data_IF_390184865358
#
_entry.id   IF_390184865358
#
_cell.length_a   1.000
_cell.length_b   1.000
_cell.length_c   1.000
_cell.angle_alpha   90.00
_cell.angle_beta   90.00
_cell.angle_gamma   90.00
#
_symmetry.space_group_name_H-M   'P 1'
#
loop_
_entity.id
_entity.type
_entity.pdbx_description
1 polymer ?
#
# COMPACT_ATOMS: atom_id res chain seq x y z
N UNK A 1 28.33 5.35 2.84
CA UNK A 1 27.52 4.84 3.11
C UNK A 1 27.21 3.32 4.09
N UNK A 2 26.89 3.00 4.83
CA UNK A 2 27.39 1.86 5.49
C UNK A 2 26.20 1.08 5.21
N UNK A 3 26.21 0.02 5.05
CA UNK A 3 25.13 -1.30 4.87
C UNK A 3 25.06 -2.44 5.57
N UNK A 4 24.29 -2.67 6.05
CA UNK A 4 23.56 -3.62 7.19
C UNK A 4 22.83 -4.92 6.74
N UNK A 5 23.61 -5.83 7.28
CA UNK A 5 23.00 -7.34 7.19
C UNK A 5 23.12 -8.56 8.22
N UNK A 6 22.10 -8.68 8.62
CA UNK A 6 21.67 -9.06 9.63
C UNK A 6 22.30 -10.84 9.90
N UNK A 7 23.58 -10.96 10.58
CA UNK A 7 24.04 -12.17 10.61
C UNK A 7 23.95 -13.23 11.22
N UNK A 8 24.05 -14.69 11.58
CA UNK A 8 23.31 -15.75 12.24
C UNK A 8 24.71 -15.74 13.66
N UNK A 9 24.20 -15.59 14.62
CA UNK A 9 24.75 -16.26 15.89
C UNK A 9 25.60 -17.40 15.54
N UNK A 10 25.18 -18.90 15.18
CA UNK A 10 25.69 -19.67 15.14
C UNK A 10 26.41 -19.95 13.88
N UNK A 11 26.49 -19.84 12.47
CA UNK A 11 26.93 -19.73 11.80
C UNK A 11 27.86 -18.77 10.87
N UNK A 12 27.72 -17.26 11.02
CA UNK A 12 27.99 -16.06 10.49
C UNK A 12 27.06 -15.93 9.07
N UNK A 13 26.35 -16.91 8.66
CA UNK A 13 25.40 -16.54 7.66
C UNK A 13 24.18 -15.99 7.71
N UNK A 14 23.96 -15.15 6.57
CA UNK A 14 23.03 -13.98 6.76
C UNK A 14 21.25 -14.65 7.47
N UNK A 15 20.39 -13.90 7.85
CA UNK A 15 19.05 -14.13 8.75
C UNK A 15 18.05 -13.43 7.45
N UNK A 16 17.00 -14.29 7.36
CA UNK A 16 16.36 -13.68 6.52
C UNK A 16 14.88 -13.78 7.27
N UNK A 17 14.17 -12.58 7.21
CA UNK A 17 12.47 -12.54 8.02
C UNK A 17 11.79 -13.58 7.15
N UNK A 18 11.27 -14.49 7.95
CA UNK A 18 10.00 -15.57 7.47
C UNK A 18 9.23 -15.24 8.17
N UNK A 19 7.99 -14.32 6.77
CA UNK A 19 6.42 -14.25 7.35
C UNK A 19 5.57 -15.38 7.81
N UNK A 20 6.31 -16.68 7.51
CA UNK A 20 5.07 -18.15 7.96
C UNK A 20 5.56 -18.32 9.51
N UNK A 21 5.91 -17.78 10.24
CA UNK A 21 6.90 -18.42 11.67
C UNK A 21 6.97 -16.52 12.34
N UNK A 22 6.78 -15.70 11.78
CA UNK A 22 7.47 -14.32 12.31
C UNK A 22 8.63 -14.17 12.96
N UNK A 23 9.77 -15.14 12.60
CA UNK A 23 11.26 -15.32 13.18
C UNK A 23 12.28 -15.38 12.12
N UNK A 24 13.58 -15.09 12.44
CA UNK A 24 14.31 -14.70 11.59
C UNK A 24 14.99 -16.16 11.45
N UNK A 25 15.47 -16.79 9.89
CA UNK A 25 15.50 -18.34 9.87
C UNK A 25 17.33 -17.53 8.74
N UNK A 26 17.93 -18.68 8.90
CA UNK A 26 19.38 -19.08 8.56
C UNK A 26 19.27 -19.79 7.42
N UNK A 27 19.02 -19.97 6.30
CA UNK A 27 19.75 -20.60 5.24
C UNK A 27 20.35 -22.02 5.25
N UNK A 28 21.37 -21.60 5.60
CA UNK A 28 22.75 -21.75 5.71
C UNK A 28 22.94 -23.32 6.76
N UNK A 29 22.01 -23.14 8.34
CA UNK A 29 22.23 -24.02 9.26
C UNK A 29 21.02 -24.05 9.83
N UNK A 30 20.17 -23.76 9.48
CA UNK A 30 18.63 -23.75 9.42
C UNK A 30 18.35 -23.53 11.00
N UNK A 31 19.02 -22.42 11.75
CA UNK A 31 18.52 -22.13 13.21
C UNK A 31 17.66 -20.91 12.48
N UNK A 32 17.05 -20.72 14.01
CA UNK A 32 15.50 -19.88 14.00
C UNK A 32 15.61 -19.01 14.93
N UNK A 33 15.77 -17.27 14.81
CA UNK A 33 16.11 -16.44 16.03
C UNK A 33 14.85 -15.78 16.28
N UNK A 34 14.19 -15.52 17.18
CA UNK A 34 13.23 -14.16 17.94
C UNK A 34 14.04 -12.91 17.09
N UNK A 35 12.99 -11.94 17.37
CA UNK A 35 13.37 -10.67 16.63
C UNK A 35 14.10 -10.40 18.13
N UNK A 36 14.12 -10.12 19.08
CA UNK A 36 15.00 -9.67 20.25
C UNK A 36 16.22 -10.38 20.13
N UNK A 37 16.49 -11.52 19.66
CA UNK A 37 17.77 -12.59 19.56
C UNK A 37 18.36 -12.17 18.53
N UNK A 38 17.87 -12.08 17.42
CA UNK A 38 18.31 -11.57 16.19
C UNK A 38 19.59 -9.90 16.29
N UNK A 39 18.29 -9.05 16.98
CA UNK A 39 19.02 -7.98 17.52
C UNK A 39 20.15 -7.96 18.37
N UNK A 40 20.11 -8.48 19.41
CA UNK A 40 20.87 -8.92 20.34
C UNK A 40 22.75 -9.59 19.65
N UNK A 41 22.55 -9.96 18.81
CA UNK A 41 23.21 -10.80 18.23
C UNK A 41 23.69 -9.81 16.66
N UNK A 42 22.89 -9.11 16.44
CA UNK A 42 23.33 -7.41 15.62
C UNK A 42 23.12 -6.48 15.95
N UNK A 43 24.39 -6.18 17.22
CA UNK A 43 23.96 -4.38 17.83
C UNK A 43 23.84 -3.49 16.73
N UNK A 44 25.42 -3.60 16.12
CA UNK A 44 25.27 -2.76 15.46
C UNK A 44 23.78 -2.41 14.10
N UNK A 45 23.22 -2.62 13.83
CA UNK A 45 21.81 -3.22 13.16
C UNK A 45 21.09 -2.74 13.67
N UNK A 46 21.11 -2.57 15.01
CA UNK A 46 19.83 -2.30 15.96
C UNK A 46 20.66 -0.49 17.06
N UNK A 47 21.69 -0.44 16.32
CA UNK A 47 22.32 0.77 16.73
C UNK A 47 22.30 2.11 15.55
N UNK A 48 22.23 1.55 14.14
CA UNK A 48 21.52 2.27 13.23
C UNK A 48 20.29 2.75 13.38
N UNK A 49 18.99 2.25 14.16
CA UNK A 49 18.02 2.61 14.73
C UNK A 49 17.99 4.08 15.38
N UNK A 50 19.30 4.30 15.88
CA UNK A 50 19.71 5.04 17.02
C UNK A 50 20.28 6.26 16.96
N UNK A 51 21.17 5.86 15.88
CA UNK A 51 22.12 7.14 15.48
C UNK A 51 21.82 8.27 14.88
N UNK A 52 21.79 9.44 15.92
CA UNK A 52 22.03 10.45 14.98
C UNK A 52 23.47 10.37 13.77
N UNK A 53 23.43 10.37 13.11
CA UNK A 53 24.11 10.42 11.78
C UNK A 53 23.87 12.19 11.75
N UNK A 54 24.54 12.70 12.06
CA UNK A 54 25.23 14.29 11.41
C UNK A 54 24.67 14.68 9.88
N UNK A 55 24.10 15.40 9.64
CA UNK A 55 23.25 16.00 8.68
C UNK A 55 23.99 17.17 8.40
N UNK A 56 25.62 17.07 8.58
CA UNK A 56 26.71 17.80 8.10
C UNK A 56 27.21 17.54 6.87
N UNK A 57 27.31 17.16 6.18
CA UNK A 57 27.17 16.28 4.22
C UNK A 57 27.23 16.41 3.79
N UNK A 58 25.96 17.35 3.23
CA UNK A 58 25.64 17.60 1.55
C UNK A 58 25.45 19.09 1.31
N UNK A 59 25.97 19.57 1.99
CA UNK A 59 26.59 20.99 1.09
C UNK A 59 28.09 21.53 1.34
N UNK A 60 28.44 21.04 0.09
CA UNK A 60 29.21 21.56 -0.37
C UNK A 60 30.08 21.37 -1.67
N UNK A 61 29.12 21.35 -2.94
CA UNK A 61 30.38 21.20 -4.44
C UNK A 61 29.56 21.93 -5.07
N UNK A 62 29.03 23.27 -4.64
CA UNK A 62 29.02 24.88 -6.08
C UNK A 62 30.31 25.52 -5.11
N UNK A 63 30.93 25.61 -6.20
CA UNK A 63 32.09 26.40 -6.50
C UNK A 63 33.68 26.14 -6.50
N UNK A 64 33.90 26.07 -7.92
CA UNK A 64 35.49 25.73 -8.63
C UNK A 64 35.21 25.13 -9.92
N UNK A 65 34.89 26.06 -10.57
CA UNK A 65 35.16 25.95 -12.43
C UNK A 65 34.25 26.90 -13.43
N UNK A 66 34.34 27.73 -13.37
CA UNK A 66 33.74 29.10 -14.65
C UNK A 66 35.24 28.80 -15.32
N UNK A 67 34.89 28.70 -16.58
CA UNK A 67 35.71 29.20 -18.00
C UNK A 67 35.54 27.46 -18.80
N UNK A 68 34.79 27.30 -20.07
CA UNK A 68 33.94 28.38 -20.71
C UNK A 68 33.17 27.28 -21.36
N UNK A 69 31.74 28.25 -22.28
CA UNK A 69 31.28 28.32 -23.10
C UNK A 69 30.59 27.10 -24.04
N UNK A 70 29.22 26.60 -24.35
CA UNK A 70 27.97 27.47 -24.54
C UNK A 70 26.52 26.92 -24.23
N UNK A 71 26.14 27.83 -24.45
CA UNK A 71 24.65 28.07 -24.29
C UNK A 71 24.07 27.52 -25.32
N UNK A 72 23.39 26.56 -25.57
CA UNK A 72 21.94 26.36 -25.12
C UNK A 72 21.45 24.95 -25.71
N UNK A 73 20.66 23.52 -25.13
CA UNK A 73 18.98 24.03 -25.21
C UNK A 73 18.94 23.38 -24.12
N UNK A 74 17.95 23.82 -23.28
CA UNK A 74 17.46 23.02 -21.92
C UNK A 74 15.82 22.55 -22.45
N UNK A 75 16.17 21.10 -22.10
CA UNK A 75 15.32 20.34 -22.25
C UNK A 75 15.56 19.13 -21.40
N UNK A 76 15.51 18.84 -19.97
CA UNK A 76 15.81 18.03 -18.90
C UNK A 76 14.79 17.57 -17.93
N UNK A 77 14.47 16.41 -18.70
CA UNK A 77 13.17 15.37 -17.57
C UNK A 77 13.77 15.27 -16.43
N UNK A 78 13.72 15.52 -15.59
CA UNK A 78 14.30 15.15 -14.10
C UNK A 78 14.52 13.46 -14.36
N UNK A 79 15.55 13.11 -14.55
CA UNK A 79 16.42 11.66 -14.92
C UNK A 79 16.89 11.76 -13.13
N UNK A 80 16.03 10.65 -12.34
CA UNK A 80 16.49 10.25 -11.06
C UNK A 80 18.15 10.06 -11.17
N UNK A 81 18.60 10.49 -9.88
CA UNK A 81 19.64 10.70 -9.22
C UNK A 81 20.00 8.92 -8.93
N UNK A 82 20.84 8.51 -10.11
CA UNK A 82 21.42 6.76 -9.56
C UNK A 82 22.31 6.61 -8.72
N UNK A 83 22.31 5.80 -7.73
CA UNK A 83 22.79 6.12 -6.37
C UNK A 83 23.90 4.59 -6.42
N UNK A 84 25.03 4.75 -5.77
CA UNK A 84 26.05 3.58 -6.03
C UNK A 84 26.35 2.98 -4.28
N UNK A 85 26.16 1.90 -4.23
CA UNK A 85 26.45 1.47 -3.06
C UNK A 85 27.61 0.03 -3.03
N UNK A 86 28.21 -0.11 -1.97
CA UNK A 86 29.25 -1.51 -1.82
C UNK A 86 28.55 -2.65 -1.26
N UNK A 87 28.64 -3.88 -1.63
CA UNK A 87 28.09 -5.17 -1.10
C UNK A 87 29.10 -5.27 0.24
N UNK A 88 28.20 -5.54 1.54
CA UNK A 88 29.27 -5.89 2.59
C UNK A 88 29.85 -6.96 2.32
N UNK A 89 29.02 -7.86 1.68
CA UNK A 89 29.48 -9.47 1.58
C UNK A 89 30.31 -10.07 -0.02
N UNK A 90 30.10 -9.73 -0.53
CA UNK A 90 31.21 -9.77 -2.30
C UNK A 90 31.59 -8.37 -2.82
N UNK A 91 31.64 -7.45 -2.54
CA UNK A 91 32.19 -6.09 -2.59
C UNK A 91 31.87 -4.96 -4.18
N UNK A 92 30.99 -6.04 -4.25
CA UNK A 92 30.32 -5.61 -5.93
C UNK A 92 29.43 -4.15 -5.67
N UNK A 93 29.65 -3.27 -6.56
CA UNK A 93 28.87 -1.84 -6.62
C UNK A 93 27.31 -2.21 -7.13
N UNK A 94 26.23 -1.78 -6.68
CA UNK A 94 25.15 -2.04 -6.92
C UNK A 94 24.80 -0.31 -6.85
N UNK A 95 23.95 -0.09 -8.04
CA UNK A 95 23.02 1.01 -8.60
C UNK A 95 22.09 0.57 -7.91
N UNK A 96 20.96 2.03 -7.51
CA UNK A 96 20.16 2.05 -6.98
C UNK A 96 19.09 3.06 -7.49
N UNK A 97 17.93 3.65 -7.09
CA UNK A 97 16.98 4.68 -7.29
C UNK A 97 17.87 5.81 -6.00
N UNK A 98 17.05 6.67 -5.67
CA UNK A 98 17.59 7.00 -4.56
C UNK A 98 15.81 7.17 -3.75
N UNK A 99 15.32 6.58 -3.65
CA UNK A 99 13.95 6.03 -3.09
C UNK A 99 14.30 4.18 -2.42
N UNK A 100 15.21 4.18 -2.76
CA UNK A 100 15.33 2.22 -2.71
C UNK A 100 15.99 2.47 -1.38
N UNK A 101 15.59 1.83 -0.75
CA UNK A 101 16.20 1.83 0.79
C UNK A 101 16.71 0.34 1.46
N UNK A 102 16.28 -0.70 0.57
CA UNK A 102 16.25 -2.05 1.10
C UNK A 102 16.41 -2.74 -0.91
N UNK A 103 17.29 -4.19 -0.64
CA UNK A 103 17.27 -4.21 -1.80
C UNK A 103 18.39 -6.00 -1.76
N UNK A 104 18.30 -6.52 -2.69
CA UNK A 104 19.15 -7.48 -3.18
C UNK A 104 20.95 -7.64 -3.72
N UNK A 105 22.14 -7.74 -3.56
CA UNK A 105 23.19 -7.97 -4.10
C UNK A 105 22.65 -8.67 -5.44
N UNK A 106 22.70 -8.33 -6.46
CA UNK A 106 22.89 -8.83 -8.16
C UNK A 106 23.96 -10.84 -7.99
N UNK A 107 25.17 -9.72 -7.14
CA UNK A 107 26.25 -10.97 -7.50
C UNK A 107 26.08 -12.00 -6.25
N UNK A 108 25.81 -11.74 -5.40
CA UNK A 108 25.88 -12.57 -4.26
C UNK A 108 24.68 -13.28 -3.61
N UNK A 109 23.77 -12.18 -4.27
CA UNK A 109 21.94 -12.47 -3.96
C UNK A 109 21.33 -12.53 -2.22
N UNK A 110 22.96 -11.78 -1.60
CA UNK A 110 22.29 -11.35 0.10
C UNK A 110 21.38 -10.25 -0.26
N UNK A 111 20.71 -9.86 1.05
CA UNK A 111 19.76 -8.87 1.31
C UNK A 111 20.51 -7.82 1.81
N UNK A 112 20.38 -6.55 1.01
CA UNK A 112 21.87 -5.49 1.56
C UNK A 112 20.44 -4.41 2.13
N UNK A 113 20.92 -3.96 3.81
CA UNK A 113 19.69 -3.03 3.75
C UNK A 113 20.64 -1.62 3.53
N UNK A 114 20.33 -0.53 2.84
CA UNK A 114 20.67 0.85 2.89
C UNK A 114 20.81 1.80 3.63
N UNK A 115 21.50 1.90 4.62
CA UNK A 115 21.77 2.48 5.72
C UNK A 115 21.64 4.25 5.50
N UNK A 116 21.19 5.14 6.38
CA UNK A 116 20.76 6.54 5.65
C UNK A 116 19.42 6.56 4.86
N UNK A 117 18.81 5.49 4.38
CA UNK A 117 17.54 6.02 3.86
C UNK A 117 16.59 5.27 4.66
N UNK A 118 16.15 5.15 5.65
CA UNK A 118 15.41 5.15 6.68
C UNK A 118 16.24 5.25 8.09
N UNK A 119 16.92 6.31 8.27
CA UNK A 119 17.26 6.92 9.62
C UNK A 119 16.94 8.37 9.81
N UNK A 120 16.78 8.76 10.73
CA UNK A 120 16.70 10.16 10.94
C UNK A 120 15.44 10.53 11.03
N UNK A 121 14.93 11.67 10.00
CA UNK A 121 13.62 12.34 9.73
C UNK A 121 12.87 11.15 8.75
N UNK A 122 13.46 10.48 8.24
CA UNK A 122 13.21 8.99 7.09
C UNK A 122 13.02 7.78 8.36
N UNK A 123 12.91 7.41 9.40
CA UNK A 123 12.64 6.55 9.83
C UNK A 123 11.25 6.68 10.11
N UNK A 124 10.90 5.21 9.61
CA UNK A 124 9.49 4.45 10.09
C UNK A 124 9.19 4.41 11.47
N UNK A 125 7.95 4.66 11.70
CA UNK A 125 7.88 4.33 13.32
C UNK A 125 7.34 3.20 13.44
N UNK A 126 6.80 2.42 12.56
CA UNK A 126 6.14 1.31 12.42
C UNK A 126 6.53 0.44 11.12
N UNK A 127 6.18 -0.73 11.01
CA UNK A 127 6.32 -1.90 9.54
C UNK A 127 4.68 -2.86 10.71
N UNK A 128 4.03 -2.89 9.31
CA UNK A 128 3.27 -4.17 9.25
C UNK A 128 3.53 -5.56 8.57
N UNK A 129 3.85 -6.11 9.45
CA UNK A 129 5.31 -7.14 8.88
C UNK A 129 4.69 -8.38 8.08
N UNK A 130 5.14 -8.71 7.08
CA UNK A 130 4.77 -9.67 6.13
C UNK A 130 3.92 -10.62 6.81
N UNK A 131 3.18 -11.49 6.67
CA UNK A 131 2.39 -12.49 7.32
C UNK A 131 2.37 -13.99 5.75
N UNK A 132 2.24 -14.13 4.89
CA UNK A 132 1.83 -14.63 3.72
C UNK A 132 3.76 -15.03 3.03
N UNK A 133 3.96 -15.70 3.38
CA UNK A 133 5.69 -16.38 2.53
C UNK A 133 5.12 -15.90 0.89
N UNK A 134 6.22 -16.11 0.14
CA UNK A 134 6.48 -16.28 -1.36
C UNK A 134 5.95 -17.25 -1.98
N UNK A 135 5.96 -18.23 -1.68
CA UNK A 135 5.03 -19.56 -1.74
C UNK A 135 3.82 -19.53 -1.35
N UNK A 136 3.24 -19.23 -0.35
CA UNK A 136 1.99 -19.18 -0.16
C UNK A 136 1.07 -17.92 -1.12
N UNK A 137 2.40 -16.68 -1.39
CA UNK A 137 1.48 -15.89 -2.00
C UNK A 137 1.22 -16.30 -3.43
N UNK A 138 2.54 -17.07 -4.10
CA UNK A 138 2.46 -17.75 -5.57
C UNK A 138 1.35 -18.68 -5.56
N UNK A 139 1.08 -19.53 -4.49
CA UNK A 139 -0.24 -20.58 -4.70
C UNK A 139 -1.34 -19.61 -4.73
N UNK A 140 -1.88 -18.43 -3.31
CA UNK A 140 -3.00 -17.58 -3.80
C UNK A 140 -2.82 -16.64 -5.42
N UNK A 141 -2.12 -16.64 -5.40
CA UNK A 141 -1.79 -15.82 -7.12
C UNK A 141 -2.57 -16.89 -7.94
N UNK A 142 -2.12 -17.93 -8.01
CA UNK A 142 -2.75 -18.48 -9.06
C UNK A 142 -3.64 -19.22 -8.95
N UNK A 143 -4.35 -19.25 -7.63
CA UNK A 143 -5.70 -19.68 -7.14
C UNK A 143 -6.95 -18.89 -7.78
N UNK A 144 -6.10 -17.80 -7.49
CA UNK A 144 -6.91 -16.78 -7.60
C UNK A 144 -7.56 -16.41 -9.13
N UNK A 145 -6.24 -16.75 -10.08
CA UNK A 145 -6.45 -16.44 -11.43
C UNK A 145 -7.30 -17.66 -11.70
N UNK A 146 -6.99 -18.86 -11.29
CA UNK A 146 -8.00 -20.37 -12.13
C UNK A 146 -9.34 -20.08 -12.11
N UNK A 147 -9.87 -18.90 -10.88
CA UNK A 147 -11.03 -18.70 -10.79
C UNK A 147 -11.53 -17.54 -12.31
N UNK A 148 -11.47 -16.86 -12.55
CA UNK A 148 -11.50 -16.31 -13.47
C UNK A 148 -11.42 -16.72 -14.80
N UNK A 149 -12.92 -16.87 -15.45
CA UNK A 149 -13.28 -17.48 -16.80
C UNK A 149 -12.67 -17.28 -17.91
N UNK A 150 -12.37 -15.79 -18.38
CA UNK A 150 -12.07 -14.93 -19.23
C UNK A 150 -10.30 -14.67 -19.22
N UNK A 151 -9.66 -15.63 -18.60
CA UNK A 151 -8.15 -15.07 -18.45
C UNK A 151 -7.88 -16.48 -19.63
N UNK A 152 -6.48 -16.32 -20.44
CA UNK A 152 -5.82 -17.26 -20.91
C UNK A 152 -5.51 -18.22 -20.28
N UNK A 153 -5.44 -19.38 -20.32
CA UNK A 153 -5.23 -20.49 -19.66
C UNK A 153 -3.75 -20.56 -19.22
N UNK A 154 -3.45 -20.41 -20.39
CA UNK A 154 -1.72 -20.81 -20.68
C UNK A 154 -0.88 -19.28 -20.44
N UNK A 155 -1.79 -18.48 -19.72
CA UNK A 155 -1.20 -16.74 -19.79
C UNK A 155 -0.51 -16.99 -18.94
N UNK A 156 -0.28 -17.46 -17.73
CA UNK A 156 0.52 -17.76 -16.59
C UNK A 156 1.76 -18.65 -16.73
N UNK A 157 3.13 -18.30 -16.68
CA UNK A 157 4.05 -19.63 -16.83
C UNK A 157 4.58 -19.47 -15.13
N UNK A 158 5.08 -20.57 -14.81
CA UNK A 158 5.35 -20.77 -13.27
C UNK A 158 6.51 -19.80 -13.41
N UNK A 159 7.50 -19.71 -14.18
CA UNK A 159 8.92 -19.21 -13.94
C UNK A 159 8.90 -17.91 -13.35
N UNK A 160 7.87 -17.14 -14.17
CA UNK A 160 7.39 -15.93 -14.13
C UNK A 160 6.74 -15.32 -12.96
N UNK A 161 5.61 -16.36 -12.91
CA UNK A 161 5.34 -16.03 -10.91
C UNK A 161 6.21 -16.16 -10.26
N UNK A 162 7.07 -16.91 -10.25
CA UNK A 162 8.44 -17.34 -9.40
C UNK A 162 9.38 -16.03 -9.28
N UNK A 163 9.19 -15.02 -9.99
CA UNK A 163 9.92 -13.59 -10.12
C UNK A 163 8.90 -12.98 -8.92
N UNK A 164 7.67 -13.25 -8.46
CA UNK A 164 7.01 -12.34 -7.99
C UNK A 164 8.32 -12.07 -6.19
N UNK A 165 8.32 -10.47 -6.20
CA UNK A 165 8.95 -9.79 -5.06
C UNK A 165 8.06 -9.22 -3.83
N UNK A 166 8.89 -9.78 -3.03
CA UNK A 166 8.16 -8.45 -1.43
C UNK A 166 8.57 -7.40 -1.71
N UNK A 167 7.85 -6.52 -1.44
CA UNK A 167 8.30 -5.15 -1.29
C UNK A 167 7.90 -4.24 0.20
N UNK A 168 8.43 -3.21 0.65
CA UNK A 168 7.75 -2.60 1.41
C UNK A 168 7.08 -1.27 1.02
N UNK A 169 6.14 -0.42 0.90
CA UNK A 169 5.74 0.47 0.44
C UNK A 169 6.17 1.43 1.32
N UNK A 170 5.81 2.48 2.08
CA UNK A 170 5.65 3.93 2.98
C UNK A 170 4.39 4.30 2.68
N UNK A 171 4.55 4.33 3.57
CA UNK A 171 2.52 4.87 4.06
C UNK A 171 2.58 5.71 5.06
N UNK A 172 1.60 7.16 5.00
CA UNK A 172 1.64 8.04 5.64
C UNK A 172 0.41 7.16 6.44
N UNK A 173 0.07 7.28 7.80
CA UNK A 173 -1.29 6.78 8.65
C UNK A 173 -1.75 8.19 9.36
N UNK A 174 -2.85 8.93 8.90
CA UNK A 174 -3.13 9.82 9.45
C UNK A 174 -4.76 9.74 10.55
N UNK A 175 -5.00 9.59 11.46
CA UNK A 175 -5.95 9.27 12.70
C UNK A 175 -5.54 10.30 13.85
N UNK A 176 -7.10 10.30 14.89
CA UNK A 176 -6.79 10.84 15.69
C UNK A 176 -8.22 10.92 16.52
N UNK A 177 -8.58 12.03 17.57
CA UNK A 177 -10.34 12.22 18.06
C UNK A 177 -10.48 13.42 17.59
N UNK A 178 -11.29 13.69 17.05
CA UNK A 178 -12.45 14.91 16.46
C UNK A 178 -13.81 15.13 17.30
N UNK A 179 -13.87 16.50 17.45
CA UNK A 179 -15.38 16.83 17.52
C UNK A 179 -15.83 16.87 16.67
N UNK A 180 -16.81 16.58 16.44
CA UNK A 180 -17.89 16.93 15.50
C UNK A 180 -19.08 17.75 15.86
N UNK A 181 -19.61 19.39 15.24
CA UNK A 181 -20.29 19.87 15.49
C UNK A 181 -21.00 19.67 14.15
N UNK A 182 -22.12 19.43 13.78
CA UNK A 182 -22.91 18.80 12.64
C UNK A 182 -24.42 19.61 12.51
N UNK A 183 -24.93 20.63 11.67
CA UNK A 183 -25.82 21.06 11.44
C UNK A 183 -26.68 20.81 10.22
N UNK A 184 -27.96 20.58 10.72
CA UNK A 184 -28.50 20.51 9.18
C UNK A 184 -30.11 20.88 9.37
N UNK A 185 -30.86 21.11 8.25
CA UNK A 185 -32.35 21.14 8.20
C UNK A 185 -32.98 20.16 7.86
N UNK A 186 -33.84 19.18 8.47
CA UNK A 186 -34.41 17.93 8.25
C UNK A 186 -35.90 18.21 8.51
N UNK A 187 -36.04 17.53 7.14
CA UNK A 187 -37.37 17.45 6.89
C UNK A 187 -38.16 15.73 7.02
N UNK A 188 -39.37 16.22 7.83
CA UNK A 188 -39.88 14.85 7.91
C UNK A 188 -41.52 14.79 7.18
N UNK A 189 -41.96 13.97 6.78
CA UNK A 189 -43.02 14.03 5.81
C UNK A 189 -44.19 12.74 6.27
N UNK A 190 -44.99 13.05 6.58
CA UNK A 190 -46.16 11.77 7.42
C UNK A 190 -47.51 12.19 5.97
N UNK A 191 -47.69 11.22 5.37
CA UNK A 191 -49.04 10.70 4.57
C UNK A 191 -49.88 10.23 5.57
N UNK A 192 -51.07 10.21 5.42
CA UNK A 192 -52.27 9.51 6.02
C UNK A 192 -53.26 10.61 5.35
N UNK A 193 -54.78 9.16 5.29
CA UNK A 193 -55.99 9.26 4.91
C UNK A 193 -56.96 9.21 5.67
N UNK A 194 -58.17 10.13 5.55
CA UNK A 194 -59.25 10.19 6.31
C UNK A 194 -60.59 10.30 5.35
N UNK A 195 -61.23 9.26 4.92
CA UNK A 195 -61.77 9.04 4.26
C UNK A 195 -62.01 9.25 3.06
N UNK A 196 -62.05 9.82 1.67
CA UNK A 196 -61.67 10.35 0.65
C UNK A 196 -60.59 11.47 0.63
N UNK A 197 -60.08 11.84 1.84
CA UNK A 197 -59.05 12.75 1.39
C UNK A 197 -57.62 12.37 2.17
N UNK A 198 -56.51 12.83 1.43
CA UNK A 198 -55.47 12.40 1.62
C UNK A 198 -54.49 13.58 2.10
N UNK A 199 -53.79 13.64 3.53
CA UNK A 199 -53.15 14.68 4.37
C UNK A 199 -51.96 14.60 4.15
N UNK A 200 -50.69 15.42 3.50
CA UNK A 200 -49.80 15.91 3.77
C UNK A 200 -49.16 16.70 4.41
N UNK A 201 -48.06 15.89 5.74
CA UNK A 201 -47.50 16.86 6.83
C UNK A 201 -46.23 17.06 6.69
N UNK A 202 -45.42 17.95 6.32
CA UNK A 202 -44.78 18.08 6.02
C UNK A 202 -43.96 19.48 7.36
N UNK A 203 -43.02 18.28 7.94
CA UNK A 203 -42.64 19.34 9.46
C UNK A 203 -40.76 19.65 9.34
N UNK A 204 -40.65 20.61 9.53
CA UNK A 204 -38.94 21.05 9.19
C UNK A 204 -38.20 21.34 10.81
N UNK A 205 -37.45 20.90 10.86
CA UNK A 205 -36.55 20.63 12.14
C UNK A 205 -34.56 21.37 12.01
N UNK A 206 -34.43 22.18 12.72
CA UNK A 206 -33.16 22.35 13.05
C UNK A 206 -32.49 21.19 13.98
N UNK A 207 -31.63 20.38 12.62
CA UNK A 207 -30.95 19.14 13.45
C UNK A 207 -29.76 19.63 13.94
N UNK A 208 -29.30 19.20 15.01
CA UNK A 208 -27.98 19.46 15.79
C UNK A 208 -27.32 18.15 16.01
N UNK A 209 -26.55 17.69 15.81
CA UNK A 209 -25.63 16.69 16.49
C UNK A 209 -23.99 16.70 16.79
N UNK A 210 -23.49 17.01 17.74
CA UNK A 210 -22.58 16.99 18.69
C UNK A 210 -22.18 15.72 18.88
N UNK A 211 -20.73 15.43 19.12
CA UNK A 211 -19.94 13.86 19.22
C UNK A 211 -18.56 14.31 18.72
N UNK A 212 -17.68 12.95 19.34
CA UNK A 212 -16.91 12.35 18.87
C UNK A 212 -16.74 11.09 18.14
N UNK A 213 -15.68 11.29 16.45
CA UNK A 213 -15.48 10.60 15.77
C UNK A 213 -13.95 10.49 16.45
N UNK A 214 -13.52 9.31 16.80
CA UNK A 214 -12.49 8.40 16.38
C UNK A 214 -11.96 7.94 14.83
N UNK A 215 -10.89 7.84 14.54
CA UNK A 215 -10.41 7.06 13.85
C UNK A 215 -9.24 7.06 13.23
N UNK A 216 -9.34 5.13 13.40
CA UNK A 216 -7.83 4.94 13.89
C UNK A 216 -6.79 4.62 12.79
N UNK A 217 -7.01 5.34 11.57
CA UNK A 217 -6.40 5.66 10.77
C UNK A 217 -6.16 5.50 9.07
N UNK A 218 -6.35 6.79 8.82
CA UNK A 218 -6.72 7.23 6.88
C UNK A 218 -4.75 6.88 6.62
N UNK A 219 -4.65 5.80 5.38
CA UNK A 219 -3.40 5.51 5.15
C UNK A 219 -3.61 5.81 3.64
N UNK A 220 -2.40 6.90 3.33
CA UNK A 220 -1.92 7.14 2.17
C UNK A 220 -0.51 6.64 1.47
N UNK A 221 -0.39 6.12 0.29
CA UNK A 221 1.19 5.83 -0.11
C UNK A 221 1.73 7.15 0.04
N UNK A 222 3.33 7.04 -0.06
CA UNK A 222 3.93 8.13 0.58
C UNK A 222 5.19 7.87 -0.68
N UNK A 223 4.84 7.40 -2.01
CA UNK A 223 5.55 7.46 -2.93
C UNK A 223 5.13 8.05 -3.99
N UNK A 224 5.67 9.03 -5.23
CA UNK A 224 5.37 9.72 -6.46
C UNK A 224 5.66 8.78 -7.39
N UNK A 225 5.60 7.54 -7.79
CA UNK A 225 5.63 6.31 -8.73
C UNK A 225 4.14 6.35 -8.94
N UNK A 226 4.50 6.00 -10.70
CA UNK A 226 3.14 6.15 -11.65
C UNK A 226 2.69 4.51 -11.14
N UNK A 227 2.67 3.89 -10.65
CA UNK A 227 2.13 2.49 -10.05
C UNK A 227 1.63 2.53 -8.56
N UNK A 228 1.38 3.84 -8.39
CA UNK A 228 0.87 4.30 -6.58
C UNK A 228 -0.79 3.82 -6.79
N UNK A 229 -1.61 3.88 -7.96
CA UNK A 229 -2.68 3.54 -7.71
C UNK A 229 -3.50 1.85 -7.52
N UNK A 230 -1.56 1.05 -8.16
CA UNK A 230 -2.07 -0.22 -7.76
C UNK A 230 -2.11 -1.05 -6.69
N UNK A 231 -0.89 -0.21 -6.00
CA UNK A 231 -0.31 -0.74 -4.75
C UNK A 231 -1.48 0.02 -3.08
N UNK A 232 -1.96 1.40 -3.72
CA UNK A 232 -3.17 1.47 -2.94
C UNK A 232 -4.69 0.84 -3.37
N UNK A 233 -4.63 -0.06 -4.07
CA UNK A 233 -5.84 -0.92 -4.45
C UNK A 233 -5.91 -2.32 -3.60
N UNK A 234 -4.25 -2.88 -2.75
CA UNK A 234 -4.36 -4.01 -2.18
C UNK A 234 -5.47 -3.89 -0.59
N UNK A 235 -6.47 -2.93 -0.03
CA UNK A 235 -6.65 -2.71 0.97
C UNK A 235 -7.31 -3.23 1.35
N UNK A 236 -8.17 -4.01 2.34
CA UNK A 236 -7.66 -3.65 3.88
C UNK A 236 -6.39 -4.56 4.01
N UNK A 237 -5.54 -3.42 4.97
CA UNK A 237 -5.13 -3.57 5.99
C UNK A 237 -5.42 -3.87 7.26
N UNK A 238 -4.87 -4.50 8.12
CA UNK A 238 -4.98 -4.80 9.26
C UNK A 238 -3.85 -4.31 10.74
N UNK A 239 -4.29 -3.13 10.71
CA UNK A 239 -3.58 -1.53 11.27
C UNK A 239 -3.14 -1.96 12.55
N UNK A 240 -3.99 -2.81 13.42
CA UNK A 240 -4.15 -3.45 14.60
C UNK A 240 -2.69 -4.29 14.53
N UNK A 241 -2.20 -4.93 13.79
CA UNK A 241 -1.36 -5.98 13.69
C UNK A 241 0.58 -5.09 13.69
N UNK A 242 0.18 -3.68 13.26
CA UNK A 242 1.47 -2.80 13.32
C UNK A 242 2.39 -3.19 14.42
N UNK A 243 3.76 -3.58 14.61
CA UNK A 243 5.27 -3.29 15.20
C UNK A 243 5.91 -2.32 14.98
N UNK A 244 6.34 -1.98 16.09
CA UNK A 244 7.84 -0.83 16.34
C UNK A 244 8.37 -1.01 15.23
N UNK A 245 8.78 -0.24 14.29
CA UNK A 245 9.63 -0.69 13.28
C UNK A 245 11.67 -1.32 13.64
N UNK A 246 11.62 -1.72 12.74
CA UNK A 246 13.09 -2.48 13.19
C UNK A 246 13.98 -3.10 11.89
N UNK A 247 15.20 -2.42 11.55
CA UNK A 247 15.58 -3.05 10.25
C UNK A 247 15.51 -4.47 10.17
N UNK A 248 15.43 -5.51 10.65
CA UNK A 248 15.70 -6.88 10.37
C UNK A 248 14.48 -7.06 9.59
N UNK A 249 13.56 -6.48 9.74
CA UNK A 249 11.98 -6.70 8.99
C UNK A 249 12.12 -6.32 7.46
N UNK A 250 12.76 -5.69 6.79
CA UNK A 250 13.77 -5.21 5.83
C UNK A 250 14.21 -6.72 5.10
N UNK A 251 15.09 -7.49 6.21
CA UNK A 251 15.73 -8.33 5.57
C UNK A 251 14.87 -9.70 4.70
N UNK A 252 15.54 -10.07 3.71
CA UNK A 252 14.77 -10.81 2.14
C UNK A 252 13.59 -10.08 1.94
N UNK A 253 13.46 -8.65 1.86
CA UNK A 253 12.45 -7.91 1.52
C UNK A 253 13.17 -6.62 0.37
N UNK A 254 12.56 -5.83 -0.32
CA UNK A 254 12.96 -4.73 -0.77
C UNK A 254 11.90 -3.92 -0.41
N UNK A 255 12.57 -2.35 0.01
CA UNK A 255 11.89 -1.25 0.90
C UNK A 255 12.00 0.03 -0.07
N UNK A 256 10.73 0.75 0.00
CA UNK A 256 11.08 1.93 -0.79
C UNK A 256 10.66 2.95 0.74
N UNK A 257 11.89 4.43 0.27
CA UNK A 257 11.65 5.29 1.22
C UNK A 257 10.65 6.22 0.62
N UNK A 258 10.07 6.79 1.53
CA UNK A 258 9.23 8.26 1.09
C UNK A 258 9.27 8.73 0.84
N UNK A 259 9.12 9.58 -0.49
CA UNK A 259 9.08 10.80 -1.43
C UNK A 259 8.61 12.44 -1.38
N UNK A 260 7.21 11.38 -0.90
CA UNK A 260 6.21 12.64 -0.38
C UNK A 260 6.05 12.73 1.17
N UNK A 261 5.72 14.30 1.21
CA UNK A 261 6.24 14.44 2.62
C UNK A 261 4.58 14.84 2.96
N UNK A 262 4.67 14.92 4.82
CA UNK A 262 3.24 14.88 5.31
C UNK A 262 1.94 16.04 5.11
N UNK A 263 2.79 17.46 4.63
CA UNK A 263 2.05 18.15 4.13
C UNK A 263 1.53 18.32 2.85
N UNK A 264 2.03 17.66 2.25
CA UNK A 264 1.51 17.59 0.66
C UNK A 264 0.36 16.71 0.45
N UNK A 265 0.26 15.93 1.52
CA UNK A 265 -0.90 14.64 1.42
C UNK A 265 -1.73 15.19 2.68
N UNK A 266 -1.84 16.14 3.33
CA UNK A 266 -2.77 16.11 4.73
C UNK A 266 -4.25 17.16 4.34
N UNK A 267 -3.88 18.00 3.23
CA UNK A 267 -4.99 18.55 2.88
C UNK A 267 -6.30 17.28 2.28
N UNK A 268 -5.64 16.32 1.23
CA UNK A 268 -6.81 15.24 0.88
C UNK A 268 -7.03 14.52 1.80
N UNK A 269 -6.00 13.64 3.03
CA UNK A 269 -6.87 12.75 3.79
C UNK A 269 -7.33 13.57 4.66
N UNK A 270 -7.41 15.35 5.51
CA UNK A 270 -8.37 15.92 6.58
C UNK A 270 -9.57 15.98 5.32
N UNK A 271 -10.07 16.20 4.00
CA UNK A 271 -10.80 16.53 3.20
C UNK A 271 -11.57 14.53 3.36
N UNK A 272 -10.88 13.92 3.19
CA UNK A 272 -11.44 12.65 2.97
C UNK A 272 -12.39 12.19 4.54
N UNK A 273 -11.59 12.32 5.59
CA UNK A 273 -11.83 12.73 7.14
C UNK A 273 -12.98 13.33 7.78
N UNK A 274 -13.39 14.79 7.02
CA UNK A 274 -14.33 15.39 6.75
C UNK A 274 -15.41 15.01 6.11
N UNK A 275 -15.16 14.00 5.08
CA UNK A 275 -16.11 13.80 4.18
C UNK A 275 -17.08 12.28 4.96
N UNK A 276 -16.02 11.42 5.64
CA UNK A 276 -16.30 10.28 6.21
C UNK A 276 -17.17 10.78 7.47
N UNK A 277 -16.81 11.31 8.34
CA UNK A 277 -17.27 12.54 9.56
C UNK A 277 -19.03 12.79 9.35
N UNK A 278 -18.80 13.58 8.25
CA UNK A 278 -20.26 13.86 7.62
C UNK A 278 -21.28 12.75 7.24
N UNK A 279 -20.64 11.78 6.83
CA UNK A 279 -21.58 10.42 6.34
C UNK A 279 -22.15 9.83 7.72
N UNK A 280 -20.76 9.93 8.75
CA UNK A 280 -20.92 9.33 9.62
C UNK A 280 -22.86 9.66 10.97
N UNK A 281 -21.82 11.46 11.05
CA UNK A 281 -23.41 12.41 11.50
C UNK A 281 -24.51 12.22 10.76
N UNK A 282 -24.63 12.23 9.64
CA UNK A 282 -25.91 12.16 8.29
C UNK A 282 -26.53 10.79 9.19
N UNK A 283 -25.60 9.71 9.15
CA UNK A 283 -26.67 7.93 9.29
C UNK A 283 -27.04 8.05 10.89
N UNK A 284 -26.58 8.54 11.79
CA UNK A 284 -27.17 9.47 13.23
C UNK A 284 -28.65 10.04 13.31
N UNK A 285 -28.80 10.69 11.85
CA UNK A 285 -29.86 12.04 11.58
C UNK A 285 -30.99 10.93 10.79
N UNK A 286 -30.89 9.57 10.70
CA UNK A 286 -32.04 8.75 9.45
C UNK A 286 -33.26 8.93 10.00
N UNK A 287 -33.94 9.44 11.13
CA UNK A 287 -35.28 9.77 11.28
C UNK A 287 -35.83 11.12 10.39
N UNK A 288 -34.85 11.73 9.77
CA UNK A 288 -35.60 12.51 8.57
C UNK A 288 -35.40 11.81 7.30
N UNK A 289 -36.36 12.38 6.50
CA UNK A 289 -36.72 12.29 5.10
C UNK A 289 -35.65 12.58 4.19
N UNK A 290 -35.27 14.13 4.57
CA UNK A 290 -33.78 14.54 3.55
C UNK A 290 -33.49 15.76 4.58
N UNK A 291 -32.27 16.05 4.40
CA UNK A 291 -31.45 16.70 5.50
C UNK A 291 -31.13 17.57 3.99
N UNK A 292 -31.22 19.16 4.65
CA UNK A 292 -30.68 19.91 3.62
C UNK A 292 -29.76 21.21 4.62
N UNK A 293 -29.12 22.07 3.37
CA UNK A 293 -27.80 23.37 4.04
C UNK A 293 -26.98 22.52 5.56
N UNK A 294 -26.52 21.21 5.06
CA UNK A 294 -25.57 20.69 5.92
C UNK A 294 -24.26 21.59 5.98
N UNK A 295 -23.90 21.83 7.47
CA UNK A 295 -22.91 22.54 7.91
C UNK A 295 -22.42 21.46 8.68
N UNK A 296 -21.07 21.27 8.71
CA UNK A 296 -20.24 20.54 10.12
C UNK A 296 -18.85 21.21 10.02
N UNK A 297 -18.22 21.34 11.70
CA UNK A 297 -17.42 21.82 11.82
C UNK A 297 -16.55 20.61 12.80
N UNK A 298 -15.46 20.60 12.25
CA UNK A 298 -14.51 19.33 12.39
C UNK A 298 -13.59 19.99 13.29
N UNK A 299 -13.31 19.73 14.91
CA UNK A 299 -11.87 19.83 15.61
C UNK A 299 -11.28 18.60 16.52
N UNK A 300 -9.97 19.22 15.87
CA UNK A 300 -8.93 18.16 16.03
C UNK A 300 -8.96 18.23 17.55
N UNK A 301 -9.22 16.76 18.39
CA UNK A 301 -8.73 17.31 20.25
C UNK A 301 -6.87 16.32 19.92
N UNK A 302 -6.70 15.44 19.41
CA UNK A 302 -5.32 15.05 19.32
C UNK A 302 -5.48 14.87 17.05
N UNK A 303 -4.64 14.85 16.90
CA UNK A 303 -4.14 14.38 15.74
C UNK A 303 -2.51 13.80 15.66
N UNK A 304 -2.67 12.61 15.21
CA UNK A 304 -2.14 11.25 15.21
C UNK A 304 -1.38 11.10 14.03
N UNK A 305 -0.26 11.43 13.24
CA UNK A 305 0.30 10.80 12.45
C UNK A 305 1.69 10.23 12.30
N UNK A 306 1.55 9.05 11.66
CA UNK A 306 2.58 7.84 11.43
C UNK A 306 3.24 7.72 10.16
N UNK A 307 4.49 7.22 10.86
CA UNK A 307 4.79 6.72 9.05
C UNK A 307 5.38 5.52 9.49
N UNK A 308 4.36 4.65 7.94
CA UNK A 308 4.63 2.73 8.26
C UNK A 308 5.08 2.46 7.00
N UNK A 309 5.63 1.60 7.10
CA UNK A 309 5.69 0.68 6.10
C UNK A 309 5.07 -0.49 5.98
N UNK A 310 4.32 -0.85 4.60
CA UNK A 310 3.16 -1.80 4.47
C UNK A 310 3.53 -2.65 3.22
N UNK A 311 3.40 -3.81 3.73
CA UNK A 311 4.01 -5.15 2.60
C UNK A 311 3.41 -5.52 1.54
N UNK A 312 3.84 -5.26 0.66
CA UNK A 312 3.22 -6.07 -0.75
C UNK A 312 3.75 -7.11 -1.74
N UNK A 313 3.30 -8.29 -1.82
CA UNK A 313 3.71 -9.05 -3.04
C UNK A 313 3.53 -8.22 -4.47
N UNK A 314 4.71 -8.15 -4.97
CA UNK A 314 4.59 -7.47 -6.46
C UNK A 314 4.79 -8.22 -7.73
N UNK A 315 4.20 -8.35 -8.91
CA UNK A 315 4.58 -8.90 -9.74
C UNK A 315 4.14 -8.74 -11.55
N UNK A 316 5.29 -8.37 -11.87
CA UNK A 316 5.08 -7.84 -13.58
C UNK A 316 5.35 -8.95 -14.12
N UNK A 317 4.64 -8.92 -15.42
CA UNK A 317 4.14 -10.05 -15.95
C UNK A 317 4.12 -9.56 -17.65
N UNK A 318 5.30 -9.49 -18.51
CA UNK A 318 4.88 -9.49 -20.00
C UNK A 318 3.89 -10.37 -20.54
N UNK A 319 3.15 -9.76 -21.08
CA UNK A 319 1.75 -10.35 -21.89
C UNK A 319 1.74 -10.84 -23.33
N UNK A 320 1.52 -11.65 -23.35
CA UNK A 320 1.93 -12.20 -25.29
C UNK A 320 1.11 -11.23 -26.12
N UNK A 321 0.28 -10.45 -25.71
CA UNK A 321 -0.36 -8.97 -26.66
C UNK A 321 0.77 -8.08 -26.55
N UNK A 322 1.82 -7.76 -26.10
CA UNK A 322 3.06 -7.00 -25.96
C UNK A 322 2.47 -5.98 -24.85
N UNK A 323 1.47 -6.36 -23.97
CA UNK A 323 1.40 -5.22 -22.95
C UNK A 323 1.81 -6.05 -21.83
N UNK A 324 2.55 -4.76 -20.28
CA UNK A 324 2.80 -5.34 -19.50
C UNK A 324 1.69 -5.66 -18.24
N UNK A 325 1.64 -6.16 -17.43
CA UNK A 325 0.28 -6.63 -16.69
C UNK A 325 1.05 -6.41 -15.00
N UNK A 326 0.74 -5.41 -14.37
CA UNK A 326 1.04 -5.49 -12.93
C UNK A 326 0.27 -5.80 -11.85
N UNK A 327 0.34 -6.68 -10.80
CA UNK A 327 -0.18 -7.60 -10.07
C UNK A 327 0.57 -6.41 -8.57
N UNK A 328 -0.36 -6.57 -7.88
CA UNK A 328 -0.11 -6.08 -6.31
C UNK A 328 -1.19 -7.36 -5.47
N UNK A 329 -0.45 -7.58 -4.46
CA UNK A 329 -1.27 -8.43 -3.36
C UNK A 329 -1.10 -8.08 -2.07
N UNK A 330 -1.51 -8.01 -1.20
CA UNK A 330 -1.18 -7.31 0.57
C UNK A 330 -0.89 -8.68 0.67
N UNK A 331 0.44 -8.36 1.59
CA UNK A 331 1.56 -9.07 2.34
C UNK A 331 0.57 -10.03 3.33
N UNK A 332 -0.29 -9.21 4.18
CA UNK A 332 -0.96 -9.50 5.58
C UNK A 332 -2.15 -10.88 4.93
N UNK A 333 -3.42 -9.89 4.19
CA UNK A 333 -4.64 -10.48 3.83
C UNK A 333 -4.62 -11.26 2.46
N UNK A 334 -3.72 -10.92 1.58
CA UNK A 334 -3.61 -11.80 0.37
C UNK A 334 -4.46 -11.23 -0.84
N UNK A 335 -5.21 -10.09 -0.52
CA UNK A 335 -5.78 -9.40 -1.39
C UNK A 335 -5.52 -9.04 -2.73
N UNK A 336 -5.37 -9.86 -3.41
CA UNK A 336 -4.86 -9.61 -4.97
C UNK A 336 -5.65 -8.06 -5.70
N UNK A 337 -4.81 -7.25 -6.36
CA UNK A 337 -5.27 -6.52 -6.94
C UNK A 337 -4.00 -6.62 -8.41
N UNK A 338 -4.73 -6.13 -9.60
CA UNK A 338 -4.07 -6.22 -11.10
C UNK A 338 -4.87 -6.33 -12.24
N UNK A 339 -4.19 -5.43 -13.35
CA UNK A 339 -4.69 -5.65 -14.53
C UNK A 339 -4.32 -7.36 -15.03
N UNK A 340 -5.39 -8.07 -16.10
CA UNK A 340 -5.72 -9.33 -16.28
C UNK A 340 -5.97 -9.39 -17.33
N UNK A 341 -4.97 -10.03 -18.34
CA UNK A 341 -5.38 -10.28 -19.79
C UNK A 341 -6.88 -11.29 -19.88
N UNK A 342 -7.90 -10.04 -21.40
CA UNK A 342 -8.72 -10.71 -21.66
C UNK A 342 -9.19 -11.30 -22.71
N UNK A 343 -9.70 -12.24 -22.68
CA UNK A 343 -9.75 -13.98 -23.93
C UNK A 343 -10.67 -12.84 -24.57
N UNK A 344 -11.22 -12.18 -25.43
CA UNK A 344 -12.25 -12.05 -26.46
C UNK A 344 -12.96 -12.83 -26.90
N UNK A 345 -12.12 -14.07 -27.13
CA UNK A 345 -12.76 -14.82 -27.93
C UNK A 345 -13.75 -16.13 -27.39
N UNK A 346 -13.24 -16.13 -26.07
CA UNK A 346 -13.92 -17.10 -25.11
C UNK A 346 -15.12 -16.19 -24.44
N UNK A 347 -14.82 -15.21 -24.26
CA UNK A 347 -16.23 -14.31 -23.81
C UNK A 347 -17.52 -13.81 -24.82
N UNK A 348 -16.70 -13.97 -26.41
CA UNK A 348 -17.69 -14.07 -27.25
C UNK A 348 -18.76 -15.16 -27.45
N UNK A 349 -18.29 -16.67 -27.27
CA UNK A 349 -18.19 -17.79 -26.99
C UNK A 349 -19.51 -17.65 -26.04
N UNK A 350 -18.86 -17.48 -24.71
CA UNK A 350 -20.02 -17.54 -23.34
C UNK A 350 -20.80 -17.05 -23.80
N UNK A 351 -21.23 -15.36 -24.53
CA UNK A 351 -22.20 -14.46 -24.77
C UNK A 351 -23.32 -15.30 -26.04
N UNK A 352 -22.49 -16.12 -27.14
CA UNK A 352 -23.09 -16.11 -27.62
C UNK A 352 -24.02 -17.38 -27.63
N UNK A 353 -23.38 -18.43 -26.58
CA UNK A 353 -24.41 -19.46 -26.34
C UNK A 353 -25.01 -19.00 -25.49
N UNK A 354 -25.35 -18.34 -24.20
CA UNK A 354 -26.14 -17.77 -23.55
C UNK A 354 -27.09 -17.23 -24.32
N UNK A 355 -26.71 -16.42 -25.50
CA UNK A 355 -28.13 -15.45 -26.25
C UNK A 355 -28.90 -16.79 -26.81
N UNK A 356 -27.85 -18.27 -27.11
CA UNK A 356 -29.32 -18.85 -28.15
C UNK A 356 -29.84 -19.31 -26.95
N UNK A 357 -29.50 -20.07 -25.56
CA UNK A 357 -30.15 -20.85 -24.62
C UNK A 357 -31.33 -19.31 -24.44
N UNK A 358 -31.17 -18.39 -24.39
CA UNK A 358 -32.21 -17.30 -24.10
C UNK A 358 -33.05 -17.73 -24.98
N UNK A 359 -32.96 -17.33 -25.71
CA UNK A 359 -33.54 -17.55 -27.44
C UNK A 359 -34.31 -18.67 -27.39
N UNK A 360 -33.59 -19.96 -27.50
CA UNK A 360 -34.47 -21.19 -27.16
C UNK A 360 -35.62 -21.14 -26.08
N UNK A 361 -35.40 -20.74 -24.48
CA UNK A 361 -36.17 -20.71 -23.65
C UNK A 361 -37.65 -19.96 -24.12
N UNK A 362 -37.09 -18.74 -24.76
CA UNK A 362 -38.22 -18.03 -25.21
C UNK A 362 -38.94 -18.40 -26.17
N UNK A 363 -38.27 -19.12 -27.09
CA UNK A 363 -39.23 -19.75 -28.11
C UNK A 363 -40.52 -20.77 -27.54
N UNK A 364 -39.52 -21.92 -26.68
CA UNK A 364 -40.48 -22.94 -26.07
C UNK A 364 -41.32 -22.12 -25.71
N UNK A 365 -41.32 -21.27 -24.66
CA UNK A 365 -41.87 -20.06 -23.37
C UNK A 365 -43.53 -19.51 -24.95
N UNK A 366 -42.64 -18.58 -25.38
CA UNK A 366 -44.02 -18.51 -26.75
C UNK A 366 -44.99 -19.33 -27.36
N UNK A 367 -44.41 -20.79 -27.09
CA UNK A 367 -44.70 -22.04 -28.41
C UNK A 367 -46.16 -22.28 -26.66
N UNK A 368 -45.83 -22.41 -25.49
CA UNK A 368 -46.32 -22.95 -24.34
C UNK A 368 -47.88 -21.91 -23.90
N UNK A 369 -47.24 -20.73 -24.26
CA UNK A 369 -48.61 -19.63 -23.89
C UNK A 369 -49.75 -19.06 -25.31
#
# INVERSE_FOLDING_TARGET
MEVITYKCPNCGGDLTFDPASGKYKCEYCLSSFTQEEAEKANPKAAEALNGEDDAAGAQEASDAQKESSTEETKGETEQGEAVVYTCPNCGAEIVTDATTAATYCFYCHNPVVLSGRLSGEYMPDFVLPFKISKEQAIEKFLSFTRKKHFIPKDFFEKSQVQKMTGVYFPYWIYGGDFETDYIARGRKVRVWQTGDVEYTETSIYDVRREGEVRVDGLSRNALNKADRDLIECVQPYRLEEMQPFSMGYLSGFQAEKRDIEQAQIAPELKKELETMARGAMRNEANEYLSLEQEKMKLSPKREDWRYVLFPVWTLTYPGKDGKVYYYAMNGQTGTINGDFPYERKRALLTSAVSALLVLIVMLIGGYFA
#
